data_IF_394017728763
#
_entry.id   IF_394017728763
#
_cell.length_a   1.000
_cell.length_b   1.000
_cell.length_c   1.000
_cell.angle_alpha   90.00
_cell.angle_beta   90.00
_cell.angle_gamma   90.00
#
_symmetry.space_group_name_H-M   'P 1'
#
loop_
_entity.id
_entity.type
_entity.pdbx_description
1 polymer ?
#
# COMPACT_ATOMS: atom_id res chain seq x y z
N UNK A 1 -44.09 -13.32 10.29
CA UNK A 1 -42.22 -13.23 9.58
C UNK A 1 -41.79 -12.71 8.64
N UNK A 2 -42.80 -12.67 7.35
CA UNK A 2 -42.57 -11.69 6.09
C UNK A 2 -42.06 -10.52 6.06
N UNK A 3 -42.41 -9.55 6.85
CA UNK A 3 -41.72 -7.98 7.26
C UNK A 3 -40.42 -7.55 7.75
N UNK A 4 -40.11 -9.14 8.28
CA UNK A 4 -38.67 -8.32 9.04
C UNK A 4 -37.65 -8.44 8.11
N UNK A 5 -37.88 -9.94 6.70
CA UNK A 5 -37.18 -10.13 5.57
C UNK A 5 -37.22 -9.44 4.62
N UNK A 6 -38.21 -8.72 4.51
CA UNK A 6 -38.39 -7.62 3.36
C UNK A 6 -37.72 -6.12 3.66
N UNK A 7 -37.61 -5.78 5.20
CA UNK A 7 -36.83 -4.97 5.44
C UNK A 7 -35.31 -5.19 5.77
N UNK A 8 -35.07 -6.21 6.31
CA UNK A 8 -33.46 -6.64 6.03
C UNK A 8 -33.04 -6.38 4.65
N UNK A 9 -33.55 -6.78 3.64
CA UNK A 9 -33.23 -6.65 2.02
C UNK A 9 -33.09 -5.11 1.71
N UNK A 10 -33.98 -4.73 2.32
CA UNK A 10 -34.00 -3.23 1.77
C UNK A 10 -32.60 -2.47 2.70
N UNK A 11 -32.72 -2.94 3.72
CA UNK A 11 -31.46 -2.28 4.64
C UNK A 11 -29.60 -3.20 3.63
N UNK A 12 -29.82 -3.98 3.24
CA UNK A 12 -28.79 -4.45 2.74
C UNK A 12 -28.89 -4.04 1.66
N UNK A 13 -29.98 -3.79 0.20
CA UNK A 13 -29.93 -2.42 -0.80
C UNK A 13 -28.71 -1.38 -0.43
N UNK A 14 -29.45 -0.93 0.81
CA UNK A 14 -28.65 0.93 1.13
C UNK A 14 -26.88 0.58 1.11
N UNK A 15 -26.94 -1.12 1.97
CA UNK A 15 -25.27 -1.10 2.15
C UNK A 15 -24.74 -1.14 1.18
N UNK A 16 -25.24 -2.06 0.30
CA UNK A 16 -24.89 -2.31 -1.11
C UNK A 16 -24.03 -1.02 -1.83
N UNK A 17 -25.19 -0.47 -1.96
CA UNK A 17 -25.09 1.32 -2.39
C UNK A 17 -24.65 2.09 -2.22
N UNK A 18 -23.90 2.16 -0.84
CA UNK A 18 -22.65 2.97 -0.03
C UNK A 18 -21.93 1.94 -0.42
N UNK A 19 -21.29 1.11 -0.03
CA UNK A 19 -20.29 0.47 -0.64
C UNK A 19 -19.71 0.41 -1.61
N UNK A 20 -20.87 0.33 -2.83
CA UNK A 20 -20.85 0.60 -4.32
C UNK A 20 -20.01 2.19 -4.49
N UNK A 21 -20.84 3.04 -4.00
CA UNK A 21 -19.91 4.75 -4.28
C UNK A 21 -18.47 4.59 -3.53
N UNK A 22 -18.40 4.24 -2.34
CA UNK A 22 -17.35 4.56 -1.76
C UNK A 22 -16.27 3.62 -2.93
N UNK A 23 -16.44 2.53 -3.84
CA UNK A 23 -15.31 2.23 -4.87
C UNK A 23 -15.23 3.22 -5.43
N UNK A 24 -16.65 3.23 -5.85
CA UNK A 24 -16.70 4.56 -7.17
C UNK A 24 -15.82 5.63 -6.65
N UNK A 25 -16.05 6.33 -6.05
CA UNK A 25 -15.32 7.74 -5.43
C UNK A 25 -13.66 7.76 -5.91
N UNK A 26 -13.49 6.25 -5.13
CA UNK A 26 -12.13 6.16 -5.27
C UNK A 26 -11.87 5.79 -6.76
N UNK A 27 -12.26 5.54 -7.12
CA UNK A 27 -11.90 5.35 -8.87
C UNK A 27 -11.64 6.36 -9.62
N UNK A 28 -13.05 7.44 -8.71
CA UNK A 28 -12.97 8.95 -9.66
C UNK A 28 -12.03 9.57 -9.39
N UNK A 29 -11.05 9.62 -8.13
CA UNK A 29 -10.18 9.89 -7.51
C UNK A 29 -9.10 9.29 -8.39
N UNK A 30 -8.63 8.12 -9.12
CA UNK A 30 -7.75 7.14 -9.67
C UNK A 30 -7.59 7.84 -10.98
N UNK A 31 -8.59 9.00 -11.35
CA UNK A 31 -8.60 9.78 -12.95
C UNK A 31 -8.05 10.77 -12.61
N UNK A 32 -7.68 11.30 -11.54
CA UNK A 32 -7.47 12.92 -11.68
C UNK A 32 -6.01 12.76 -10.62
N UNK A 33 -5.12 11.94 -10.38
CA UNK A 33 -3.52 11.70 -9.74
C UNK A 33 -2.82 13.05 -10.00
N UNK A 34 -3.01 13.93 -10.81
CA UNK A 34 -2.28 15.30 -10.91
C UNK A 34 -2.68 16.02 -9.99
N UNK A 35 -3.31 16.50 -9.56
CA UNK A 35 -3.90 16.89 -8.30
C UNK A 35 -3.35 16.40 -6.85
N UNK A 36 -2.92 17.16 -5.90
CA UNK A 36 -2.16 16.93 -4.50
C UNK A 36 -3.37 16.61 -3.95
N UNK A 37 -4.17 17.22 -3.73
CA UNK A 37 -5.17 17.25 -2.42
C UNK A 37 -5.96 15.90 -3.06
N UNK A 38 -6.44 15.49 -4.36
CA UNK A 38 -6.84 14.37 -4.81
C UNK A 38 -6.28 12.87 -4.56
N UNK A 39 -4.77 13.15 -5.04
CA UNK A 39 -4.00 12.05 -4.94
C UNK A 39 -3.43 11.78 -3.35
N UNK A 40 -3.74 12.90 -2.09
CA UNK A 40 -3.44 12.51 -0.72
C UNK A 40 -5.11 11.25 -0.56
N UNK A 41 -6.17 12.01 -1.03
CA UNK A 41 -7.24 11.22 -0.53
C UNK A 41 -7.42 9.72 -1.20
N UNK A 42 -6.84 9.61 -2.41
CA UNK A 42 -6.48 8.59 -3.01
C UNK A 42 -5.67 7.71 -1.67
N UNK A 43 -4.62 8.09 -1.59
CA UNK A 43 -3.87 7.10 -0.71
C UNK A 43 -4.01 7.02 0.39
N UNK A 44 -4.90 7.67 1.06
CA UNK A 44 -5.80 7.28 2.01
C UNK A 44 -6.93 6.21 2.11
N UNK A 45 -8.11 6.63 1.04
CA UNK A 45 -8.92 5.61 1.19
C UNK A 45 -8.57 4.33 0.30
N UNK A 46 -7.67 3.91 -0.56
CA UNK A 46 -7.28 3.00 -0.87
C UNK A 46 -6.18 1.87 0.33
N UNK A 47 -6.09 2.43 1.28
CA UNK A 47 -5.91 1.45 2.62
C UNK A 47 -7.34 0.46 2.69
N UNK A 48 -8.60 1.06 2.32
CA UNK A 48 -9.91 0.54 2.95
C UNK A 48 -10.44 -0.41 1.91
N UNK A 49 -9.69 -0.36 0.39
CA UNK A 49 -9.98 -0.92 -1.18
C UNK A 49 -10.70 -1.97 -0.94
N UNK A 50 -9.44 -2.99 -0.31
CA UNK A 50 -9.72 -4.45 -0.17
C UNK A 50 -11.28 -4.79 0.51
N UNK A 51 -10.93 -4.44 2.22
CA UNK A 51 -12.08 -4.90 2.61
C UNK A 51 -13.39 -4.41 2.20
N UNK A 52 -13.12 -3.15 1.54
CA UNK A 52 -14.83 -2.30 0.89
C UNK A 52 -15.49 -3.50 -0.02
N UNK A 53 -14.27 -3.91 -0.92
CA UNK A 53 -14.87 -4.68 -1.91
C UNK A 53 -15.14 -6.39 -1.63
N UNK A 54 -14.31 -6.97 -0.38
CA UNK A 54 -15.01 -8.15 0.13
C UNK A 54 -16.46 -8.12 0.79
N UNK A 55 -16.84 -6.60 1.37
CA UNK A 55 -17.79 -6.43 2.06
C UNK A 55 -18.89 -6.47 1.00
N UNK A 56 -18.42 -5.76 -0.07
CA UNK A 56 -19.78 -5.73 -1.67
C UNK A 56 -19.85 -7.15 -1.57
N UNK A 57 -19.18 -7.58 -1.90
CA UNK A 57 -19.27 -9.08 -2.63
C UNK A 57 -20.36 -10.40 -1.25
N UNK A 58 -19.61 -10.06 -0.57
CA UNK A 58 -20.92 -10.35 0.75
C UNK A 58 -22.05 -10.18 0.71
N UNK A 59 -21.66 -8.76 0.91
CA UNK A 59 -23.58 -8.13 0.54
C UNK A 59 -24.19 -8.29 -0.92
N UNK A 60 -23.98 -8.67 -1.83
CA UNK A 60 -23.97 -8.90 -2.89
C UNK A 60 -24.84 -10.86 -2.90
N UNK A 61 -24.09 -11.78 -1.93
CA UNK A 61 -24.22 -13.03 -1.91
C UNK A 61 -26.11 -13.43 -1.04
N UNK A 62 -25.47 -11.96 -0.08
CA UNK A 62 -26.99 -11.74 1.03
C UNK A 62 -27.92 -11.45 0.67
N UNK A 63 -28.11 -10.34 -0.28
CA UNK A 63 -29.04 -10.09 -0.95
C UNK A 63 -29.71 -11.18 -1.93
N UNK A 64 -28.69 -11.99 -2.73
CA UNK A 64 -29.25 -13.11 -3.68
C UNK A 64 -29.81 -14.32 -2.76
N UNK A 65 -28.97 -14.70 -1.61
CA UNK A 65 -29.87 -15.83 -0.75
C UNK A 65 -31.08 -15.34 -0.28
N UNK A 66 -31.12 -14.01 -0.10
CA UNK A 66 -32.52 -13.43 0.87
C UNK A 66 -33.83 -13.30 -0.49
N UNK A 67 -33.24 -12.69 -1.57
CA UNK A 67 -34.04 -12.38 -2.46
C UNK A 67 -34.27 -13.92 -3.31
N UNK A 68 -33.44 -15.30 -3.63
CA UNK A 68 -33.70 -16.60 -3.45
C UNK A 68 -35.30 -17.33 -2.56
N UNK A 69 -35.24 -16.72 -0.99
CA UNK A 69 -36.10 -17.27 -0.07
C UNK A 69 -37.22 -16.58 -0.47
N UNK A 70 -37.16 -15.02 -0.65
CA UNK A 70 -38.58 -14.61 -1.25
C UNK A 70 -39.50 -14.76 -2.49
N UNK A 71 -38.50 -14.82 -3.10
CA UNK A 71 -38.99 -15.38 -4.91
C UNK A 71 -38.42 -16.33 -5.22
N UNK A 72 -38.43 -17.89 -5.80
CA UNK A 72 -37.81 -18.88 -6.11
C UNK A 72 -37.30 -18.60 -7.36
N UNK A 73 -38.20 -17.74 -8.20
CA UNK A 73 -38.00 -17.50 -9.61
C UNK A 73 -37.02 -16.14 -10.04
N UNK A 74 -36.71 -15.75 -8.98
CA UNK A 74 -35.61 -14.45 -8.48
C UNK A 74 -34.01 -14.98 -9.51
N UNK A 75 -33.71 -13.98 -10.63
CA UNK A 75 -32.25 -14.40 -11.01
C UNK A 75 -31.18 -13.88 -10.18
N UNK A 76 -30.20 -13.84 -9.69
CA UNK A 76 -29.07 -13.88 -8.86
C UNK A 76 -28.16 -12.51 -9.70
N UNK A 77 -27.61 -11.77 -9.13
CA UNK A 77 -26.99 -10.32 -9.48
C UNK A 77 -25.57 -11.02 -9.58
N UNK A 78 -24.62 -10.68 -10.56
CA UNK A 78 -23.62 -10.78 -10.56
C UNK A 78 -22.39 -8.99 -10.32
N UNK A 79 -21.37 -10.00 -9.64
CA UNK A 79 -20.27 -8.52 -9.11
C UNK A 79 -20.24 -7.80 -10.34
N UNK A 80 -20.23 -6.39 -10.60
CA UNK A 80 -19.75 -5.28 -11.70
C UNK A 80 -18.75 -4.91 -10.99
N UNK A 81 -17.96 -5.10 -9.87
CA UNK A 81 -17.22 -3.77 -9.54
C UNK A 81 -15.92 -4.24 -9.82
N UNK A 82 -15.59 -5.52 -10.55
CA UNK A 82 -14.16 -5.92 -10.83
C UNK A 82 -13.13 -4.80 -11.41
N UNK A 83 -14.17 -4.56 -12.96
CA UNK A 83 -13.38 -3.62 -13.61
C UNK A 83 -12.84 -1.97 -12.64
N UNK A 84 -14.08 -1.66 -12.02
CA UNK A 84 -12.82 -0.46 -11.09
C UNK A 84 -12.16 -0.98 -10.35
N UNK A 85 -12.31 -1.79 -9.66
CA UNK A 85 -11.08 -2.23 -8.85
C UNK A 85 -9.80 -2.71 -9.47
N UNK A 86 -9.91 -3.00 -10.65
CA UNK A 86 -8.52 -3.40 -11.75
C UNK A 86 -7.98 -1.83 -11.76
N UNK A 87 -8.38 -0.96 -11.66
CA UNK A 87 -7.99 0.06 -12.52
C UNK A 87 -7.67 0.80 -11.37
N UNK A 88 -8.37 0.63 -9.96
CA UNK A 88 -7.63 1.58 -8.95
C UNK A 88 -6.23 1.02 -8.84
N UNK A 89 -6.33 -0.30 -8.62
CA UNK A 89 -4.94 -1.22 -8.24
C UNK A 89 -4.05 -0.71 -9.14
N UNK A 90 -4.57 -0.73 -11.03
CA UNK A 90 -3.32 0.05 -11.39
C UNK A 90 -2.79 1.47 -11.54
N UNK A 91 -3.78 1.84 -11.20
CA UNK A 91 -3.62 3.33 -10.44
C UNK A 91 -2.83 3.78 -9.37
N UNK A 92 -3.30 2.97 -8.19
CA UNK A 92 -2.36 2.76 -7.20
C UNK A 92 -0.42 2.45 -7.16
N UNK A 93 -0.24 1.61 -8.30
CA UNK A 93 0.71 1.32 -9.10
C UNK A 93 2.08 2.33 -8.96
N UNK A 94 1.25 3.05 -10.39
CA UNK A 94 1.80 3.98 -10.42
C UNK A 94 2.28 5.53 -9.16
N UNK A 95 1.61 5.19 -8.03
CA UNK A 95 1.16 6.46 -7.27
C UNK A 95 2.33 6.03 -6.25
N UNK A 96 2.21 4.67 -5.73
CA UNK A 96 3.32 4.01 -4.88
C UNK A 96 4.61 3.75 -5.40
N UNK A 97 4.65 3.51 -6.73
CA UNK A 97 6.09 2.56 -7.39
C UNK A 97 6.67 4.30 -7.38
N UNK A 98 6.22 5.46 -7.56
CA UNK A 98 6.54 7.06 -7.70
C UNK A 98 8.12 7.43 -6.53
N UNK A 99 7.50 6.77 -5.47
CA UNK A 99 8.39 7.47 -4.78
C UNK A 99 9.99 6.71 -5.22
N UNK A 100 10.57 5.88 -5.65
CA UNK A 100 11.59 5.48 -5.75
C UNK A 100 12.52 6.31 -7.08
N UNK A 101 11.84 7.36 -8.39
CA UNK A 101 12.13 7.42 -8.98
C UNK A 101 12.98 9.29 -9.45
N UNK A 102 13.15 9.57 -8.59
CA UNK A 102 13.75 10.85 -8.57
C UNK A 102 14.74 11.19 -7.44
N UNK A 103 15.83 10.13 -7.83
CA UNK A 103 17.02 10.32 -7.68
C UNK A 103 17.99 11.72 -8.70
N UNK A 104 17.41 12.97 -8.49
CA UNK A 104 18.49 13.99 -8.71
C UNK A 104 19.59 13.53 -8.58
N UNK A 105 20.24 13.77 -9.19
CA UNK A 105 21.94 13.54 -9.34
C UNK A 105 22.21 14.13 -7.91
N UNK A 106 22.40 13.65 -6.50
CA UNK A 106 22.86 14.28 -5.48
C UNK A 106 24.37 14.52 -5.94
N UNK A 107 24.73 15.84 -5.17
CA UNK A 107 26.24 16.10 -5.98
C UNK A 107 26.44 15.18 -4.84
N UNK A 108 28.06 15.23 -4.78
CA UNK A 108 28.68 14.44 -4.50
C UNK A 108 28.72 14.06 -3.17
N UNK A 109 27.99 12.98 -2.55
CA UNK A 109 28.42 12.31 -1.20
C UNK A 109 29.90 12.71 -0.95
N UNK A 110 30.44 13.65 -0.17
CA UNK A 110 31.73 13.36 0.20
C UNK A 110 31.37 11.79 0.92
N UNK A 111 33.02 11.82 0.08
CA UNK A 111 33.73 10.52 0.18
C UNK A 111 34.27 10.80 1.84
N UNK A 112 34.22 10.10 2.28
CA UNK A 112 35.27 10.00 3.34
C UNK A 112 36.70 10.13 3.14
N UNK A 113 37.68 10.43 3.75
CA UNK A 113 38.88 10.11 3.80
C UNK A 113 39.60 8.30 3.77
N UNK A 114 40.29 8.24 3.15
CA UNK A 114 40.25 6.43 2.99
C UNK A 114 41.11 6.91 4.55
N UNK A 115 40.77 6.20 5.59
CA UNK A 115 42.10 5.34 6.64
C UNK A 115 42.78 3.86 5.70
N UNK A 116 43.85 4.62 5.72
CA UNK A 116 44.99 3.84 4.87
C UNK A 116 45.51 2.72 6.12
N UNK A 117 44.98 1.47 6.61
CA UNK A 117 44.95 0.95 7.31
C UNK A 117 46.83 0.17 6.97
N UNK A 118 47.57 0.39 8.00
CA UNK A 118 48.94 -0.79 7.84
C UNK A 118 48.89 -1.84 7.66
N UNK A 119 49.39 -2.59 6.90
CA UNK A 119 49.53 -4.40 6.55
C UNK A 119 50.50 -4.56 7.94
N UNK A 120 50.40 -5.51 8.69
CA UNK A 120 51.12 -6.00 9.63
C UNK A 120 52.06 -6.92 8.25
N UNK A 121 53.62 -6.63 8.98
CA UNK A 121 54.29 -7.54 8.24
C UNK A 121 54.86 -9.33 8.52
N UNK A 122 54.01 -9.29 9.83
CA UNK A 122 54.18 -10.57 10.60
C UNK A 122 55.54 -10.55 11.55
N UNK A 123 56.23 -9.85 11.52
CA UNK A 123 57.39 -9.46 11.99
C UNK A 123 57.09 -8.96 13.53
N UNK A 124 57.56 -10.00 14.45
CA UNK A 124 57.67 -9.39 15.69
C UNK A 124 57.80 -8.06 16.18
N UNK A 125 59.05 -7.46 15.68
CA UNK A 125 59.56 -6.70 15.98
C UNK A 125 58.80 -5.56 15.34
N UNK A 126 57.90 -5.32 14.19
CA UNK A 126 56.62 -4.64 13.71
C UNK A 126 55.31 -4.37 14.62
N UNK A 127 55.29 -5.12 15.79
CA UNK A 127 54.02 -5.70 16.66
C UNK A 127 53.65 -4.55 17.23
N UNK A 128 54.39 -3.90 18.09
CA UNK A 128 53.99 -2.63 19.22
C UNK A 128 53.68 -1.43 17.77
N UNK A 129 54.22 -0.97 16.87
CA UNK A 129 53.93 -0.19 15.91
C UNK A 129 52.47 -0.16 15.18
N UNK A 130 52.48 -1.44 14.58
CA UNK A 130 51.30 -1.74 14.23
C UNK A 130 50.23 -1.81 15.39
N UNK A 131 50.58 -2.37 16.37
CA UNK A 131 49.28 -2.38 17.66
C UNK A 131 48.92 -0.91 18.00
N UNK A 132 50.03 -0.09 18.23
CA UNK A 132 49.38 1.57 18.61
C UNK A 132 49.04 2.39 17.01
N UNK A 133 49.35 1.64 15.96
CA UNK A 133 48.83 2.35 14.96
C UNK A 133 47.48 2.21 14.47
N UNK A 134 47.30 0.96 14.99
CA UNK A 134 45.62 0.22 14.67
C UNK A 134 44.66 0.80 15.84
N UNK A 135 45.45 0.65 17.48
CA UNK A 135 44.59 1.28 18.22
C UNK A 135 43.96 2.71 18.54
N UNK A 136 45.08 3.63 17.96
CA UNK A 136 44.58 5.17 18.05
C UNK A 136 43.86 5.41 16.52
N UNK A 137 43.86 4.70 15.18
CA UNK A 137 43.21 4.77 13.82
C UNK A 137 41.72 4.15 14.20
N UNK A 138 41.44 3.04 15.40
CA UNK A 138 40.30 2.09 15.23
C UNK A 138 39.53 2.48 16.80
N UNK A 139 40.26 2.95 17.66
CA UNK A 139 39.58 2.17 19.25
C UNK A 139 39.56 3.97 20.01
N UNK A 140 40.54 4.94 19.27
CA UNK A 140 40.78 6.04 20.21
C UNK A 140 40.43 6.86 19.11
N UNK A 141 39.92 7.01 18.19
CA UNK A 141 39.41 8.02 17.50
C UNK A 141 38.29 8.92 18.01
N UNK A 142 38.85 10.34 18.11
CA UNK A 142 37.39 11.17 18.48
C UNK A 142 36.61 11.36 17.51
N UNK A 143 35.31 11.50 18.04
CA UNK A 143 33.91 11.76 17.26
C UNK A 143 34.99 13.76 16.25
#
# INVERSE_FOLDING_TARGET
>A
MAPTKVNELKSLQGKRQSLFLRIQGLYNDSRNLNDETVCKNFKIRYNTLEKTRQLFSNCIDSINLLSLELDPDYTPELEAVDELYCHIVEAAKKVFTKTESSLKPVKAIAKLPKIELMEFSGEMSDWPIFYDTFRTLIHENPD
#
